data_IF_581298191083
#
_entry.id   IF_581298191083
#
_cell.length_a   1.000
_cell.length_b   1.000
_cell.length_c   1.000
_cell.angle_alpha   90.00
_cell.angle_beta   90.00
_cell.angle_gamma   90.00
#
_symmetry.space_group_name_H-M   'P 1'
#
loop_
_entity.id
_entity.type
_entity.pdbx_description
1 polymer ?
#
# COMPACT_ATOMS: atom_id res chain seq x y z
N UNK A 1 19.86 -35.05 13.14
CA UNK A 1 19.25 -33.59 12.90
C UNK A 1 18.34 -33.51 13.05
N UNK A 2 17.05 -33.20 14.27
CA UNK A 2 15.89 -32.83 13.83
C UNK A 2 15.20 -31.37 13.78
N UNK A 3 14.75 -31.06 12.45
CA UNK A 3 12.99 -30.28 12.58
C UNK A 3 13.19 -29.16 13.43
N UNK A 4 13.75 -28.09 13.32
CA UNK A 4 12.85 -26.24 14.06
C UNK A 4 12.32 -25.88 12.90
N UNK A 5 12.81 -25.86 12.10
CA UNK A 5 11.93 -25.12 10.35
C UNK A 5 10.22 -25.27 10.90
N UNK A 6 9.97 -26.54 10.91
CA UNK A 6 8.33 -26.39 10.90
C UNK A 6 7.18 -26.06 11.90
N UNK A 7 7.69 -25.85 13.22
CA UNK A 7 6.84 -25.52 13.98
C UNK A 7 6.36 -24.11 13.98
N UNK A 8 7.73 -23.17 14.10
CA UNK A 8 7.35 -21.96 13.84
C UNK A 8 6.70 -21.48 12.75
N UNK A 9 6.99 -22.08 11.44
CA UNK A 9 5.97 -22.02 10.63
C UNK A 9 4.19 -22.48 10.80
N UNK A 10 4.47 -23.27 11.19
CA UNK A 10 2.62 -24.01 11.78
C UNK A 10 2.60 -22.99 13.02
N UNK A 11 2.87 -22.44 13.84
CA UNK A 11 2.50 -21.31 14.50
C UNK A 11 1.62 -20.06 13.30
N UNK A 12 2.83 -19.62 12.63
CA UNK A 12 2.11 -18.80 11.69
C UNK A 12 0.84 -18.72 11.21
N UNK A 13 1.20 -20.27 10.33
CA UNK A 13 -0.07 -20.50 9.35
C UNK A 13 -1.64 -20.78 10.72
N UNK A 14 -1.54 -20.72 11.87
CA UNK A 14 -2.53 -21.21 12.74
C UNK A 14 -2.71 -19.48 12.99
N UNK A 15 -1.79 -18.72 13.16
CA UNK A 15 -1.67 -17.15 13.62
C UNK A 15 -3.28 -16.48 12.19
N UNK A 16 -2.49 -16.46 11.09
CA UNK A 16 -2.97 -16.28 10.28
C UNK A 16 -4.30 -16.69 9.91
N UNK A 17 -4.47 -18.14 10.22
CA UNK A 17 -5.63 -18.88 9.70
C UNK A 17 -6.72 -18.24 11.10
N UNK A 18 -6.53 -17.85 12.09
CA UNK A 18 -7.37 -16.88 13.31
C UNK A 18 -7.81 -15.50 12.80
N UNK A 19 -6.40 -15.19 11.94
CA UNK A 19 -7.08 -13.39 11.84
C UNK A 19 -8.16 -13.62 10.80
N UNK A 20 -7.46 -14.59 9.86
CA UNK A 20 -9.11 -14.55 8.76
C UNK A 20 -10.51 -15.04 9.36
N UNK A 21 -10.74 -15.59 10.41
CA UNK A 21 -11.78 -16.01 10.63
C UNK A 21 -12.03 -15.52 12.26
N UNK A 22 -12.64 -14.42 12.05
CA UNK A 22 -12.62 -12.88 13.57
C UNK A 22 -14.15 -13.41 14.41
N UNK A 23 -14.54 -14.75 13.64
CA UNK A 23 -16.07 -15.31 14.50
C UNK A 23 -15.19 -16.70 15.49
N UNK A 24 -13.77 -16.64 15.39
CA UNK A 24 -13.00 -18.04 15.94
C UNK A 24 -13.69 -19.42 15.23
N UNK A 25 -12.65 -20.23 15.21
CA UNK A 25 -12.63 -21.77 14.77
C UNK A 25 -12.70 -22.65 15.87
N UNK A 26 -13.39 -23.62 15.62
CA UNK A 26 -13.36 -24.95 16.53
C UNK A 26 -12.08 -25.69 16.18
N UNK A 27 -11.44 -26.32 17.33
CA UNK A 27 -10.11 -26.90 17.61
C UNK A 27 -9.86 -27.98 16.52
N UNK A 28 -11.34 -28.66 16.10
CA UNK A 28 -10.99 -29.53 15.29
C UNK A 28 -11.31 -29.15 13.34
N UNK A 29 -11.66 -27.67 13.15
CA UNK A 29 -11.48 -26.80 11.83
C UNK A 29 -10.09 -27.05 11.91
N UNK A 30 -9.59 -26.09 13.10
CA UNK A 30 -8.28 -25.60 13.01
C UNK A 30 -7.09 -27.21 12.60
N UNK A 31 -7.43 -27.69 13.09
CA UNK A 31 -6.63 -29.16 12.55
C UNK A 31 -6.80 -30.12 11.84
N UNK A 32 -8.18 -29.65 11.01
CA UNK A 32 -8.50 -29.97 9.46
C UNK A 32 -7.59 -28.98 8.48
N UNK A 33 -7.68 -27.67 8.84
CA UNK A 33 -7.14 -26.62 7.75
C UNK A 33 -5.43 -26.61 7.90
N UNK A 34 -5.27 -27.40 9.25
CA UNK A 34 -3.62 -26.98 8.99
C UNK A 34 -2.83 -28.45 8.65
N UNK A 35 -3.73 -29.60 8.31
CA UNK A 35 -3.40 -31.25 7.71
C UNK A 35 -3.02 -31.67 9.35
N UNK A 36 -3.19 -31.08 10.38
CA UNK A 36 -2.40 -31.60 11.51
C UNK A 36 -3.53 -32.49 12.58
N UNK A 37 -3.18 -33.33 13.96
CA UNK A 37 -3.67 -34.01 14.74
C UNK A 37 -4.34 -33.07 15.45
N UNK A 38 -5.88 -33.35 16.15
CA UNK A 38 -6.40 -32.43 17.02
C UNK A 38 -4.99 -32.19 17.85
N UNK A 39 -4.87 -33.03 18.43
CA UNK A 39 -3.93 -33.28 19.52
C UNK A 39 -3.06 -32.06 20.00
N UNK A 40 -2.33 -31.94 18.06
CA UNK A 40 -1.29 -30.94 17.70
C UNK A 40 -1.87 -29.48 17.69
N UNK A 41 -2.66 -29.66 17.02
CA UNK A 41 -3.64 -28.15 17.06
C UNK A 41 -3.70 -27.67 18.48
N UNK A 42 -4.33 -28.34 19.55
CA UNK A 42 -4.43 -27.97 20.47
C UNK A 42 -3.06 -27.62 21.34
N UNK A 43 -1.74 -28.27 21.47
CA UNK A 43 -0.84 -27.96 21.74
C UNK A 43 -0.32 -26.42 20.82
N UNK A 44 -0.57 -26.33 19.39
CA UNK A 44 -0.50 -24.95 18.79
C UNK A 44 -1.13 -23.91 19.58
N UNK A 45 -2.24 -23.99 19.53
CA UNK A 45 -3.07 -23.03 20.36
C UNK A 45 -3.00 -22.91 21.36
N UNK A 46 -2.11 -23.68 22.52
CA UNK A 46 -1.92 -23.29 23.61
C UNK A 46 -0.46 -22.29 23.76
N UNK A 47 0.40 -23.02 22.72
CA UNK A 47 1.67 -21.83 22.56
C UNK A 47 1.34 -20.45 21.78
N UNK A 48 0.64 -20.87 20.86
CA UNK A 48 0.32 -19.50 20.43
C UNK A 48 -0.56 -18.31 21.52
N UNK A 49 -1.31 -18.66 22.54
CA UNK A 49 -1.86 -18.57 23.41
C UNK A 49 -0.86 -17.76 24.71
N UNK A 50 0.49 -17.71 24.50
CA UNK A 50 1.77 -17.49 25.05
C UNK A 50 2.27 -16.25 24.61
N UNK A 51 1.76 -16.13 23.14
CA UNK A 51 2.29 -15.23 22.39
C UNK A 51 1.45 -13.69 21.94
N UNK A 52 -0.10 -14.41 21.79
CA UNK A 52 -1.04 -13.29 21.60
C UNK A 52 -2.41 -13.33 22.50
N UNK A 53 -2.85 -12.62 22.73
CA UNK A 53 -3.95 -12.24 23.15
C UNK A 53 -5.12 -13.28 22.76
N UNK A 54 -5.29 -14.52 23.01
CA UNK A 54 -6.55 -15.30 22.48
C UNK A 54 -8.00 -15.30 23.13
N UNK A 55 -8.91 -15.49 22.43
CA UNK A 55 -10.64 -15.60 23.30
C UNK A 55 -10.76 -17.18 23.00
N UNK A 56 -12.10 -17.55 23.88
CA UNK A 56 -12.52 -19.25 23.87
C UNK A 56 -13.72 -18.75 24.18
N UNK A 57 -14.91 -18.95 23.11
CA UNK A 57 -16.12 -19.24 23.55
C UNK A 57 -16.69 -20.02 22.88
N UNK A 58 -17.53 -20.98 23.07
CA UNK A 58 -18.75 -21.87 22.44
C UNK A 58 -17.95 -22.80 21.30
N UNK A 59 -16.51 -22.72 22.18
CA UNK A 59 -15.79 -23.90 21.92
C UNK A 59 -14.85 -23.47 20.52
N UNK A 60 -15.35 -22.35 20.12
CA UNK A 60 -14.31 -21.53 19.00
C UNK A 60 -13.51 -21.16 19.74
N UNK A 61 -11.58 -20.58 18.92
CA UNK A 61 -10.87 -19.99 19.31
C UNK A 61 -10.49 -18.91 18.47
N UNK A 62 -10.24 -17.91 19.15
CA UNK A 62 -10.09 -16.21 18.01
C UNK A 62 -9.19 -15.68 18.30
N UNK A 63 -8.95 -14.66 18.21
CA UNK A 63 -7.70 -13.93 18.29
C UNK A 63 -8.58 -12.08 18.79
N UNK A 64 -7.95 -11.94 20.23
CA UNK A 64 -9.08 -10.69 20.65
C UNK A 64 -8.40 -9.67 19.92
N UNK A 65 -9.44 -9.10 18.97
CA UNK A 65 -8.52 -7.79 18.28
C UNK A 65 -8.82 -6.78 19.38
N UNK A 66 -7.75 -6.47 19.36
CA UNK A 66 -7.53 -5.30 20.32
C UNK A 66 -7.42 -3.94 19.43
N UNK A 67 -7.89 -3.22 19.26
CA UNK A 67 -8.04 -1.66 18.38
C UNK A 67 -6.67 -1.69 17.75
N UNK A 68 -5.08 -1.92 18.45
CA UNK A 68 -4.09 -2.28 17.41
C UNK A 68 -3.47 -2.66 16.92
N UNK A 69 -4.21 -4.12 16.45
CA UNK A 69 -4.22 -5.54 16.01
C UNK A 69 -4.31 -5.68 14.64
N UNK A 70 -5.61 -4.51 14.53
CA UNK A 70 -6.13 -4.64 12.82
C UNK A 70 -4.79 -4.81 11.81
N UNK A 71 -3.50 -3.97 11.61
CA UNK A 71 -2.72 -4.46 11.08
C UNK A 71 -2.16 -5.59 11.11
N UNK A 72 -2.35 -6.63 11.29
CA UNK A 72 -1.50 -8.21 11.19
C UNK A 72 -0.74 -8.34 10.65
N UNK A 73 0.68 -8.91 11.26
CA UNK A 73 2.13 -9.08 11.07
C UNK A 73 2.62 -9.20 9.34
N UNK A 74 2.78 -7.73 9.22
CA UNK A 74 4.13 -7.39 8.34
C UNK A 74 5.07 -8.65 8.20
N UNK A 75 5.00 -9.44 7.50
CA UNK A 75 6.55 -10.38 7.45
C UNK A 75 7.54 -9.56 6.84
N UNK A 76 8.76 -10.23 7.03
CA UNK A 76 9.77 -9.26 6.34
C UNK A 76 10.32 -9.19 5.07
N UNK A 77 9.26 -9.95 3.92
CA UNK A 77 9.06 -10.12 2.61
C UNK A 77 8.10 -8.50 2.27
N UNK A 78 7.18 -8.65 3.31
CA UNK A 78 6.06 -7.69 2.95
C UNK A 78 6.48 -6.06 3.15
N UNK A 79 7.28 -5.64 4.84
CA UNK A 79 8.06 -5.18 5.20
C UNK A 79 8.76 -4.55 4.00
N UNK A 80 9.76 -5.51 3.35
CA UNK A 80 10.85 -5.28 2.20
C UNK A 80 10.38 -4.77 1.06
N UNK A 81 9.01 -5.50 0.71
CA UNK A 81 8.80 -4.72 -0.56
C UNK A 81 8.00 -3.51 -0.63
N UNK A 82 7.31 -2.99 0.75
CA UNK A 82 6.48 -1.71 1.04
C UNK A 82 7.98 -0.68 1.22
N UNK A 83 9.04 -0.83 1.44
CA UNK A 83 10.81 -0.28 1.95
C UNK A 83 10.93 -0.15 0.01
N UNK A 84 10.64 -1.12 -0.97
CA UNK A 84 11.35 -1.23 -2.06
C UNK A 84 10.52 0.03 -2.76
N UNK A 85 9.17 -0.37 -2.87
CA UNK A 85 8.54 0.88 -3.54
C UNK A 85 8.15 2.48 -2.82
N UNK A 86 8.29 2.28 -1.52
CA UNK A 86 8.42 4.16 -0.51
C UNK A 86 9.56 4.59 -1.08
N UNK A 87 11.21 3.83 -1.20
CA UNK A 87 12.37 4.13 -1.44
C UNK A 87 12.43 4.62 -2.88
N UNK A 88 12.16 3.61 -3.79
CA UNK A 88 11.72 4.33 -5.19
C UNK A 88 10.84 5.49 -5.81
N UNK A 89 10.02 5.19 -4.77
CA UNK A 89 9.11 6.84 -5.00
C UNK A 89 9.85 7.87 -4.32
N UNK A 90 10.35 7.68 -3.21
CA UNK A 90 11.10 8.88 -2.92
C UNK A 90 12.10 9.33 -3.78
N UNK A 91 13.14 8.42 -4.12
CA UNK A 91 14.28 8.68 -5.27
C UNK A 91 13.95 9.37 -6.71
N UNK A 92 12.49 9.35 -7.05
CA UNK A 92 12.02 9.49 -8.37
C UNK A 92 11.17 10.54 -8.27
N UNK A 93 11.18 11.01 -6.86
CA UNK A 93 10.12 12.21 -7.57
C UNK A 93 10.71 13.45 -7.50
N UNK A 94 9.66 13.77 -8.66
CA UNK A 94 10.33 14.60 -9.72
C UNK A 94 10.62 16.48 -8.50
N UNK A 95 9.93 16.54 -7.37
CA UNK A 95 9.25 17.69 -6.55
C UNK A 95 9.80 17.60 -4.86
N UNK A 96 10.17 18.28 -4.36
CA UNK A 96 9.71 17.82 -2.72
C UNK A 96 8.65 17.76 -2.52
N UNK A 97 8.10 16.93 -1.68
CA UNK A 97 7.10 16.38 -1.13
C UNK A 97 6.67 16.04 0.13
N UNK A 98 6.29 17.21 1.08
CA UNK A 98 6.14 17.06 2.73
C UNK A 98 5.21 16.30 3.11
N UNK A 99 4.22 15.83 2.44
CA UNK A 99 2.80 15.10 2.79
C UNK A 99 2.74 13.87 2.26
N UNK A 100 3.89 13.64 1.27
CA UNK A 100 4.21 11.96 1.12
C UNK A 100 5.40 11.52 2.13
N UNK A 101 6.36 12.64 2.31
CA UNK A 101 7.48 12.06 3.69
C UNK A 101 6.30 12.14 4.84
N UNK A 102 5.44 12.63 5.16
CA UNK A 102 4.90 12.89 6.84
C UNK A 102 3.55 11.57 6.43
N UNK A 103 3.44 10.93 4.90
CA UNK A 103 2.70 9.51 4.87
C UNK A 103 3.55 8.27 5.25
N UNK A 104 5.22 8.39 4.83
CA UNK A 104 5.96 7.75 5.16
C UNK A 104 6.63 7.65 6.57
N UNK A 105 6.50 8.44 7.13
CA UNK A 105 6.81 8.78 8.31
C UNK A 105 5.66 7.81 9.18
N UNK A 106 4.78 7.96 8.94
CA UNK A 106 3.12 7.29 9.41
C UNK A 106 3.13 5.79 9.47
N UNK A 107 3.83 5.90 7.88
CA UNK A 107 4.14 3.75 7.74
C UNK A 107 5.27 3.48 8.38
N UNK A 108 6.35 4.17 8.76
CA UNK A 108 7.63 3.78 9.57
C UNK A 108 7.08 3.56 10.98
N UNK A 109 6.81 4.84 11.67
CA UNK A 109 6.03 4.54 12.95
C UNK A 109 5.42 3.12 13.70
N UNK A 110 4.37 2.75 12.14
CA UNK A 110 3.84 1.39 12.15
C UNK A 110 4.63 0.16 12.02
N UNK A 111 6.10 0.47 11.00
CA UNK A 111 6.78 -1.05 11.12
C UNK A 111 7.96 -0.72 12.07
N UNK A 112 8.11 -0.04 12.54
CA UNK A 112 9.22 0.16 13.78
C UNK A 112 8.86 -0.68 14.89
N UNK A 113 7.12 -1.16 15.25
CA UNK A 113 6.32 -2.16 16.20
C UNK A 113 7.12 -3.51 15.94
N UNK A 114 7.48 -3.80 14.49
CA UNK A 114 8.05 -5.44 14.55
C UNK A 114 9.16 -4.86 14.35
N UNK A 115 9.63 -3.90 13.06
CA UNK A 115 10.97 -4.33 12.72
C UNK A 115 11.87 -2.64 12.82
N UNK A 116 12.53 -2.18 13.75
CA UNK A 116 13.17 -0.91 13.99
C UNK A 116 14.16 -0.56 12.74
N UNK A 117 15.00 -1.65 12.73
CA UNK A 117 15.67 -1.40 11.66
C UNK A 117 15.19 -1.16 10.04
N UNK A 118 14.07 -1.73 9.59
CA UNK A 118 13.51 -1.38 8.15
C UNK A 118 12.95 0.18 8.73
N UNK A 119 12.07 0.27 10.03
CA UNK A 119 11.62 1.29 10.13
C UNK A 119 12.21 2.75 9.98
N UNK A 120 13.79 2.72 10.35
CA UNK A 120 14.53 3.61 10.44
C UNK A 120 15.16 3.91 9.14
N UNK A 121 14.76 2.77 7.80
CA UNK A 121 15.38 2.86 6.45
C UNK A 121 14.19 3.78 6.31
N UNK A 122 12.92 3.46 6.14
CA UNK A 122 11.45 4.22 5.81
C UNK A 122 12.02 6.05 6.01
N UNK A 123 12.25 6.07 7.61
CA UNK A 123 12.55 7.25 7.97
C UNK A 123 13.34 8.15 7.16
N UNK A 124 14.41 7.48 6.41
CA UNK A 124 15.36 8.45 5.68
C UNK A 124 15.13 8.03 4.16
N UNK A 125 13.95 6.92 3.60
CA UNK A 125 13.19 7.48 2.94
C UNK A 125 12.07 9.00 2.59
N UNK A 126 11.50 9.31 4.27
CA UNK A 126 11.15 10.15 4.11
C UNK A 126 11.47 11.79 4.15
N UNK A 127 13.06 11.68 4.56
CA UNK A 127 13.50 12.83 4.43
C UNK A 127 14.47 13.16 3.11
N UNK A 128 14.35 12.33 2.47
CA UNK A 128 14.64 11.99 1.14
C UNK A 128 13.54 13.10 0.03
N UNK A 129 12.28 12.63 0.61
CA UNK A 129 11.19 12.93 -0.28
C UNK A 129 11.43 14.43 -0.03
N UNK A 130 11.39 15.33 1.36
CA UNK A 130 11.07 16.16 1.75
C UNK A 130 12.12 17.43 2.14
N UNK A 131 13.36 16.93 1.70
CA UNK A 131 14.62 17.48 2.08
C UNK A 131 14.70 18.74 1.64
N UNK A 132 15.21 20.02 2.01
CA UNK A 132 15.07 21.01 1.66
C UNK A 132 15.89 21.70 0.54
N UNK A 133 16.59 21.05 -0.02
CA UNK A 133 17.62 21.27 -1.49
C UNK A 133 16.77 20.83 -2.33
N UNK A 134 15.43 19.92 -2.20
CA UNK A 134 14.62 19.66 -3.43
C UNK A 134 13.89 20.80 -4.19
N UNK A 135 13.64 20.91 -4.95
CA UNK A 135 13.06 21.86 -5.88
C UNK A 135 11.50 22.04 -5.26
N UNK A 136 10.67 22.88 -5.25
CA UNK A 136 9.17 22.92 -4.83
C UNK A 136 8.13 23.67 -5.63
N UNK A 137 7.34 22.55 -6.34
CA UNK A 137 6.56 22.71 -7.30
C UNK A 137 4.96 22.53 -6.89
N UNK A 138 4.28 23.83 -6.00
CA UNK A 138 3.20 23.09 -5.37
C UNK A 138 1.65 22.96 -6.27
N UNK A 139 1.64 23.68 -7.52
CA UNK A 139 1.02 23.20 -8.76
C UNK A 139 1.08 21.63 -9.27
N UNK A 140 2.43 21.10 -9.30
CA UNK A 140 2.44 19.66 -9.72
C UNK A 140 1.95 18.92 -8.38
N UNK A 141 1.64 18.94 -7.13
CA UNK A 141 0.66 18.02 -6.55
C UNK A 141 -0.63 17.95 -6.23
N UNK A 142 -0.90 19.85 -6.48
CA UNK A 142 -2.14 20.24 -6.80
C UNK A 142 -2.86 19.57 -8.17
N UNK A 143 -2.34 18.92 -9.31
CA UNK A 143 -2.99 18.36 -10.18
C UNK A 143 -2.56 17.03 -9.84
N UNK A 144 -1.71 16.28 -8.88
CA UNK A 144 -1.84 14.89 -8.55
C UNK A 144 -3.06 14.50 -7.75
N UNK A 145 -3.30 15.44 -7.29
CA UNK A 145 -4.45 15.31 -5.78
C UNK A 145 -5.67 15.43 -6.83
N UNK A 146 -5.92 16.41 -7.50
CA UNK A 146 -7.60 15.87 -8.65
C UNK A 146 -6.82 14.53 -9.44
N UNK A 147 -6.44 14.78 -10.70
CA UNK A 147 -5.93 13.19 -11.10
C UNK A 147 -6.81 12.22 -10.15
N UNK A 148 -5.86 12.04 -8.86
CA UNK A 148 -5.97 11.01 -8.33
C UNK A 148 -7.44 11.03 -7.84
N UNK A 149 -8.64 12.12 -7.41
CA UNK A 149 -9.44 11.94 -7.12
C UNK A 149 -10.22 11.99 -8.17
N UNK A 150 -10.18 12.17 -9.70
CA UNK A 150 -10.70 11.76 -10.91
C UNK A 150 -10.67 10.59 -11.39
N UNK A 151 -9.56 9.64 -11.21
CA UNK A 151 -8.98 8.43 -11.40
C UNK A 151 -10.33 7.04 -10.02
N UNK A 152 -10.26 7.86 -9.27
CA UNK A 152 -10.52 7.01 -8.01
C UNK A 152 -12.25 6.97 -8.03
N UNK A 153 -12.81 8.33 -8.75
CA UNK A 153 -14.35 8.11 -8.89
C UNK A 153 -14.45 8.18 -10.24
N UNK A 154 -13.67 7.33 -10.88
CA UNK A 154 -14.15 7.03 -12.82
C UNK A 154 -15.13 8.61 -13.40
N UNK A 155 -14.78 9.46 -12.78
CA UNK A 155 -15.21 11.09 -13.60
C UNK A 155 -14.63 11.31 -14.46
N UNK A 156 -15.16 11.82 -15.50
CA UNK A 156 -14.26 12.33 -16.64
C UNK A 156 -13.57 13.93 -16.44
N UNK A 157 -12.57 14.20 -17.07
CA UNK A 157 -11.87 15.27 -16.48
C UNK A 157 -11.94 16.02 -17.61
N UNK A 158 -11.68 17.63 -18.02
CA UNK A 158 -10.72 18.07 -18.90
C UNK A 158 -9.23 18.23 -18.31
N UNK A 159 -8.29 18.21 -19.66
CA UNK A 159 -6.70 18.20 -19.26
C UNK A 159 -6.04 19.42 -20.06
N UNK A 160 -5.43 20.29 -19.69
CA UNK A 160 -4.63 21.13 -20.13
C UNK A 160 -3.70 20.40 -20.26
N UNK A 161 -2.45 20.53 -21.46
CA UNK A 161 -1.25 20.48 -20.95
C UNK A 161 -0.39 20.85 -22.17
N UNK A 162 0.76 21.06 -22.09
CA UNK A 162 1.85 21.37 -23.07
C UNK A 162 2.43 20.37 -23.43
N UNK A 163 2.13 20.14 -24.85
CA UNK A 163 2.88 18.92 -25.31
C UNK A 163 4.54 19.17 -26.54
N UNK A 164 5.04 20.11 -25.83
CA UNK A 164 6.21 20.55 -26.07
C UNK A 164 6.57 21.73 -27.27
N UNK A 165 5.55 21.97 -27.66
CA UNK A 165 5.15 23.17 -28.60
C UNK A 165 3.66 23.93 -28.08
N UNK A 166 2.69 23.44 -27.96
CA UNK A 166 1.68 24.05 -27.52
C UNK A 166 0.35 23.72 -26.74
N UNK A 167 -0.14 24.52 -25.86
CA UNK A 167 -1.17 24.25 -25.08
C UNK A 167 -2.29 23.40 -25.70
N UNK A 168 -2.63 22.23 -24.94
CA UNK A 168 -3.83 21.25 -25.79
C UNK A 168 -4.55 21.26 -24.41
N UNK A 169 -6.39 20.90 -25.02
CA UNK A 169 -7.11 20.58 -24.55
C UNK A 169 -7.80 19.04 -24.50
N UNK A 170 -7.90 18.09 -23.39
CA UNK A 170 -8.44 16.85 -23.94
C UNK A 170 -9.41 16.48 -23.24
N UNK A 171 -10.62 15.80 -22.84
CA UNK A 171 -11.42 15.53 -22.40
C UNK A 171 -11.63 14.10 -22.40
N UNK A 172 -11.09 13.69 -20.70
CA UNK A 172 -10.63 12.08 -20.99
C UNK A 172 -10.92 11.06 -19.73
N UNK A 173 -10.73 10.20 -19.30
CA UNK A 173 -10.95 9.78 -18.15
C UNK A 173 -9.54 9.21 -18.26
N UNK A 174 -9.44 9.41 -16.42
CA UNK A 174 -7.46 8.94 -15.94
C UNK A 174 -8.00 7.70 -15.88
N UNK A 175 -6.86 6.30 -16.25
CA UNK A 175 -6.42 5.13 -16.44
C UNK A 175 -5.73 4.50 -15.24
N UNK A 176 -4.92 5.00 -15.34
CA UNK A 176 -3.25 4.30 -14.57
C UNK A 176 -2.56 5.84 -13.76
N UNK A 177 -1.87 5.85 -12.83
CA UNK A 177 -1.03 6.83 -12.33
C UNK A 177 0.30 5.81 -12.06
N UNK A 178 1.38 6.03 -12.79
CA UNK A 178 2.82 5.31 -12.22
C UNK A 178 3.86 6.21 -12.12
N UNK A 179 4.86 5.74 -11.80
CA UNK A 179 6.37 6.27 -11.73
C UNK A 179 6.99 6.33 -13.32
N UNK A 180 7.43 7.50 -13.34
CA UNK A 180 8.05 7.28 -14.60
C UNK A 180 9.51 6.08 -14.67
N UNK A 181 9.51 5.47 -15.56
CA UNK A 181 10.81 4.44 -15.53
C UNK A 181 12.22 5.12 -15.98
N UNK A 182 11.95 5.53 -16.92
CA UNK A 182 13.49 6.06 -17.89
C UNK A 182 13.63 8.08 -16.86
N UNK A 183 12.68 8.45 -16.35
CA UNK A 183 12.62 10.11 -15.60
C UNK A 183 12.75 10.38 -14.38
N UNK A 184 13.21 10.88 -13.64
CA UNK A 184 12.23 10.87 -12.48
C UNK A 184 10.67 11.61 -12.57
N UNK A 185 9.50 11.58 -12.26
CA UNK A 185 8.17 12.03 -12.29
C UNK A 185 6.73 11.29 -12.11
N UNK A 186 6.17 11.39 -12.85
CA UNK A 186 5.18 10.88 -12.54
C UNK A 186 3.99 10.73 -14.26
N UNK A 187 3.81 9.67 -14.71
CA UNK A 187 3.06 9.58 -15.86
C UNK A 187 1.36 9.03 -15.00
N UNK A 188 0.65 9.80 -16.47
CA UNK A 188 -0.65 9.82 -16.17
C UNK A 188 -1.13 9.21 -17.41
N UNK A 189 -1.88 7.77 -16.99
CA UNK A 189 -2.65 7.03 -18.65
C UNK A 189 -3.95 7.32 -18.81
N UNK A 190 -4.40 8.02 -19.94
CA UNK A 190 -5.81 8.20 -19.71
C UNK A 190 -6.37 7.96 -21.17
N UNK A 191 -7.40 7.86 -21.23
CA UNK A 191 -8.58 7.73 -22.16
C UNK A 191 -9.13 8.56 -22.38
N UNK A 192 -9.20 8.93 -23.78
CA UNK A 192 -9.70 10.19 -24.65
C UNK A 192 -11.20 9.55 -25.17
N UNK A 193 -12.04 10.77 -24.30
CA UNK A 193 -13.30 10.70 -24.84
C UNK A 193 -13.70 11.54 -26.15
N UNK A 194 -13.65 10.67 -27.25
CA UNK A 194 -13.92 11.33 -28.42
C UNK A 194 -15.09 10.27 -29.12
N UNK A 195 -15.62 11.22 -30.22
CA UNK A 195 -16.85 10.57 -31.12
C UNK A 195 -16.62 9.02 -31.04
N UNK A 196 -16.73 7.97 -30.41
CA UNK A 196 -16.34 6.66 -30.59
C UNK A 196 -15.01 5.98 -30.77
N UNK A 197 -13.79 6.35 -30.86
CA UNK A 197 -13.08 5.81 -30.55
C UNK A 197 -11.99 6.06 -29.78
N UNK A 198 -11.95 5.22 -29.02
CA UNK A 198 -10.91 4.88 -27.35
C UNK A 198 -9.40 5.08 -28.01
N UNK A 199 -8.91 6.31 -28.03
CA UNK A 199 -7.54 6.80 -27.77
C UNK A 199 -6.98 6.72 -26.84
N UNK A 200 -5.99 5.73 -25.80
CA UNK A 200 -5.29 5.52 -25.36
C UNK A 200 -3.97 7.07 -25.14
N UNK A 201 -3.70 7.89 -24.03
CA UNK A 201 -2.47 8.54 -24.44
C UNK A 201 -1.85 8.44 -22.29
N UNK A 202 -0.45 8.59 -22.79
CA UNK A 202 0.40 9.09 -21.29
C UNK A 202 0.66 10.52 -21.51
N UNK A 203 0.31 10.94 -20.54
CA UNK A 203 0.72 12.30 -20.05
C UNK A 203 2.20 12.88 -18.93
N UNK A 204 2.93 13.01 -19.17
CA UNK A 204 3.81 13.45 -18.23
C UNK A 204 2.96 14.71 -16.94
N UNK A 205 3.25 13.99 -16.15
CA UNK A 205 2.25 15.16 -15.00
C UNK A 205 3.05 17.18 -14.49
N UNK A 206 4.25 16.77 -14.86
CA UNK A 206 5.60 18.15 -15.28
C UNK A 206 4.94 18.30 -16.24
N UNK A 207 3.91 18.26 -17.61
CA UNK A 207 3.24 18.81 -18.92
C UNK A 207 1.82 19.37 -17.93
N UNK A 208 1.19 18.56 -17.38
CA UNK A 208 -0.22 19.07 -16.94
C UNK A 208 -0.29 20.44 -16.41
N UNK A 209 -1.15 21.23 -16.86
CA UNK A 209 -1.16 22.48 -16.17
C UNK A 209 -2.55 22.97 -15.85
N UNK A 210 -3.96 22.20 -16.09
CA UNK A 210 -4.76 22.21 -15.25
C UNK A 210 -5.97 20.97 -15.65
N UNK A 211 -6.27 20.49 -14.80
CA UNK A 211 -7.35 19.32 -14.54
C UNK A 211 -8.85 19.89 -13.93
N UNK A 212 -9.94 20.01 -14.72
CA UNK A 212 -10.86 20.19 -14.24
C UNK A 212 -11.76 19.32 -14.33
N UNK A 213 -12.97 19.28 -13.62
CA UNK A 213 -13.91 18.29 -14.11
C UNK A 213 -15.11 18.66 -15.18
N UNK A 214 -15.14 17.77 -16.38
CA UNK A 214 -16.12 18.34 -16.80
C UNK A 214 -17.74 18.64 -16.62
N UNK A 215 -17.98 19.70 -16.95
CA UNK A 215 -19.22 20.29 -17.12
C UNK A 215 -20.19 19.01 -17.45
N UNK A 216 -21.16 18.56 -16.78
CA UNK A 216 -22.47 17.72 -17.91
C UNK A 216 -23.27 18.80 -18.80
#
# INVERSE_FOLDING_TARGET
>A
MKYAGNKSERLNQLELLLLSHPEGLRRAEIARRLGVHRATAGRYIDELSARIPLWEQDFRVGIKSSQSTRLGHIGLLEGLSFYLGLRYFAENSLYRFPEGAAAIRKLSSFVKTFSPALGKQLDSASDCLDAEDKEVNPAYWEQLERIGEAWLSSRPVQVDFFNGEKTLSVNCLIRDIRMNRDLPGILVGISLLNDGTESERELDLSGIISVEYSVK
#
